data_IF_256527384430
#
_entry.id   IF_256527384430
#
_cell.length_a   1.000
_cell.length_b   1.000
_cell.length_c   1.000
_cell.angle_alpha   90.00
_cell.angle_beta   90.00
_cell.angle_gamma   90.00
#
_symmetry.space_group_name_H-M   'P 1'
#
loop_
_entity.id
_entity.type
_entity.pdbx_description
1 polymer ?
#
# COMPACT_ATOMS: atom_id res chain seq x y z
N UNK A 1 -7.29 19.82 -5.41
CA UNK A 1 -7.71 18.50 -4.62
C UNK A 1 -8.43 17.76 -5.86
N UNK A 2 -8.09 17.97 -7.23
CA UNK A 2 -8.51 17.24 -7.98
C UNK A 2 -7.30 16.67 -8.64
N UNK A 3 -6.07 17.27 -8.26
CA UNK A 3 -5.02 16.77 -8.86
C UNK A 3 -4.50 15.56 -7.51
N UNK A 4 -4.77 15.05 -6.98
CA UNK A 4 -4.61 14.17 -5.77
C UNK A 4 -6.04 12.97 -5.74
N UNK A 5 -4.84 11.77 -6.07
CA UNK A 5 -5.87 10.28 -5.99
C UNK A 5 -5.42 9.30 -5.08
N UNK A 6 -6.49 8.89 -4.45
CA UNK A 6 -6.15 7.74 -3.73
C UNK A 6 -6.56 6.50 -4.35
N UNK A 7 -5.54 5.21 -4.14
CA UNK A 7 -5.77 4.20 -5.10
C UNK A 7 -5.58 2.83 -3.90
N UNK A 8 -6.69 2.18 -3.77
CA UNK A 8 -6.49 1.20 -3.21
C UNK A 8 -6.70 -0.28 -3.80
N UNK A 9 -6.23 -1.29 -3.50
CA UNK A 9 -6.57 -2.59 -3.90
C UNK A 9 -7.72 -3.40 -2.91
N UNK A 10 -7.98 -2.65 -2.13
CA UNK A 10 -9.51 -3.71 -1.49
C UNK A 10 -10.59 -3.12 -1.33
N UNK A 11 -11.70 -3.57 -1.65
CA UNK A 11 -13.05 -2.80 -1.98
C UNK A 11 -13.21 -2.04 0.15
N UNK A 12 -12.95 -3.13 0.97
CA UNK A 12 -13.17 -2.46 2.04
C UNK A 12 -12.40 -1.59 2.38
N UNK A 13 -11.40 -1.16 2.39
CA UNK A 13 -10.61 -0.29 2.16
C UNK A 13 -10.96 0.95 1.96
N UNK A 14 -11.64 0.99 0.48
CA UNK A 14 -12.13 2.02 -0.29
C UNK A 14 -12.81 2.95 0.41
N UNK A 15 -13.96 2.00 1.18
CA UNK A 15 -15.46 2.31 1.74
C UNK A 15 -14.85 3.65 3.42
N UNK A 16 -13.55 3.00 3.75
CA UNK A 16 -12.90 3.41 5.35
C UNK A 16 -11.99 4.13 4.68
N UNK A 17 -11.43 5.01 3.54
CA UNK A 17 -10.78 5.46 2.97
C UNK A 17 -11.67 6.97 2.80
N UNK A 18 -12.59 6.79 2.03
CA UNK A 18 -13.85 7.74 1.61
C UNK A 18 -13.97 8.60 2.95
N UNK A 19 -14.23 7.44 3.79
CA UNK A 19 -14.88 8.23 5.31
C UNK A 19 -14.57 8.93 6.20
N UNK A 20 -12.66 8.21 5.94
CA UNK A 20 -11.72 9.04 6.93
C UNK A 20 -11.27 10.51 5.69
N UNK A 21 -11.49 10.30 5.07
CA UNK A 21 -11.12 11.80 4.08
C UNK A 21 -12.18 12.55 3.96
N UNK A 22 -13.44 12.25 4.22
CA UNK A 22 -15.01 13.03 4.48
C UNK A 22 -14.81 13.77 5.50
N UNK A 23 -14.18 13.20 7.29
CA UNK A 23 -14.33 13.60 8.18
C UNK A 23 -13.19 14.61 8.41
N UNK A 24 -12.08 14.16 7.31
CA UNK A 24 -11.11 15.32 7.78
C UNK A 24 -11.41 16.30 6.78
N UNK A 25 -12.76 16.75 5.86
CA UNK A 25 -12.69 17.77 5.16
C UNK A 25 -12.10 17.60 3.58
N UNK A 26 -11.69 16.34 3.09
CA UNK A 26 -10.95 15.85 1.76
C UNK A 26 -12.12 15.56 1.08
N UNK A 27 -13.44 15.60 0.43
CA UNK A 27 -14.48 15.80 0.39
C UNK A 27 -14.04 15.40 -1.15
N UNK A 28 -13.41 16.19 -2.04
CA UNK A 28 -13.03 15.98 -3.51
C UNK A 28 -11.70 15.22 -3.44
N UNK A 29 -10.92 14.85 -2.54
CA UNK A 29 -10.24 13.54 -3.61
C UNK A 29 -10.71 12.32 -3.87
N UNK A 30 -10.56 11.79 -4.84
CA UNK A 30 -10.66 10.97 -5.29
C UNK A 30 -10.36 9.54 -4.74
N UNK A 31 -10.86 8.94 -4.47
CA UNK A 31 -10.81 7.11 -4.00
C UNK A 31 -11.62 6.17 -4.93
N UNK A 32 -10.69 4.92 -5.21
CA UNK A 32 -10.77 4.17 -6.22
C UNK A 32 -10.25 2.27 -5.80
N UNK A 33 -10.35 1.89 -6.36
CA UNK A 33 -9.64 0.37 -6.35
C UNK A 33 -8.73 1.02 -7.29
N UNK A 34 -7.93 -0.18 -7.20
CA UNK A 34 -7.16 -0.80 -8.46
C UNK A 34 -7.42 -0.30 -9.41
N UNK A 35 -9.05 -1.85 -10.06
CA UNK A 35 -9.93 -2.17 -10.78
C UNK A 35 -10.35 -1.16 -11.46
N UNK A 36 -10.86 -0.19 -10.38
CA UNK A 36 -12.22 0.84 -10.91
C UNK A 36 -10.89 2.16 -11.49
N UNK A 37 -9.95 2.36 -11.33
CA UNK A 37 -9.27 3.48 -11.52
C UNK A 37 -8.38 2.99 -12.76
N UNK A 38 -8.94 2.68 -13.83
CA UNK A 38 -8.37 1.76 -15.54
C UNK A 38 -8.22 3.35 -16.12
N UNK A 39 -7.14 3.39 -16.76
CA UNK A 39 -7.19 4.59 -18.14
C UNK A 39 -7.31 5.49 -17.39
N UNK A 40 -6.89 5.94 -16.20
CA UNK A 40 -6.89 7.78 -15.39
C UNK A 40 -5.83 8.09 -15.12
N UNK A 41 -5.24 9.28 -14.78
CA UNK A 41 -4.25 9.49 -14.45
C UNK A 41 -4.32 10.61 -12.93
N UNK A 42 -3.71 11.15 -11.87
CA UNK A 42 -3.45 11.96 -11.04
C UNK A 42 -2.29 12.73 -11.47
N UNK A 43 -2.38 13.89 -10.93
CA UNK A 43 -0.74 14.75 -10.47
C UNK A 43 -0.52 13.95 -9.45
N UNK A 44 -0.70 13.70 -8.38
CA UNK A 44 -0.01 12.54 -7.20
C UNK A 44 -1.00 11.55 -7.18
N UNK A 45 -0.58 10.51 -6.81
CA UNK A 45 -1.40 8.76 -6.54
C UNK A 45 -0.74 8.85 -5.21
N UNK A 46 -1.77 8.43 -4.25
CA UNK A 46 -1.54 7.87 -3.16
C UNK A 46 -1.80 6.35 -3.24
N UNK A 47 -1.19 5.52 -3.32
CA UNK A 47 -1.49 3.81 -3.17
C UNK A 47 -1.51 3.25 -2.04
N UNK A 48 -2.40 3.11 -1.23
CA UNK A 48 -2.85 2.93 0.13
C UNK A 48 -3.02 0.88 0.16
N UNK A 49 -1.90 0.10 0.53
CA UNK A 49 -2.13 -1.27 0.75
C UNK A 49 -2.23 -1.02 2.19
N UNK A 50 -3.09 -2.26 2.74
CA UNK A 50 -3.63 -2.55 3.94
C UNK A 50 -3.61 -4.12 3.91
N UNK A 51 -1.99 -4.31 3.66
CA UNK A 51 -1.19 -5.59 4.06
C UNK A 51 -0.47 -5.54 5.73
N UNK A 52 -0.33 -6.60 6.38
CA UNK A 52 -0.01 -6.48 7.77
C UNK A 52 1.05 -7.49 7.73
N UNK A 53 2.21 -7.50 7.27
CA UNK A 53 3.27 -8.77 7.62
C UNK A 53 2.91 -9.57 9.16
N UNK A 54 2.28 -9.19 9.92
CA UNK A 54 1.89 -10.47 11.29
C UNK A 54 0.60 -11.05 10.74
N UNK A 55 0.03 -10.45 9.69
CA UNK A 55 -1.09 -11.42 9.38
C UNK A 55 -0.92 -12.39 8.86
N UNK A 56 -2.61 -13.63 9.01
CA UNK A 56 -1.93 -14.52 8.45
C UNK A 56 -2.57 -15.12 7.10
N UNK A 57 -3.11 -13.69 6.35
CA UNK A 57 -3.56 -13.73 5.09
C UNK A 57 -2.33 -13.74 3.82
N UNK A 58 -1.46 -12.66 4.05
CA UNK A 58 -0.49 -12.14 3.81
C UNK A 58 -0.95 -10.54 2.62
N UNK A 59 -0.17 -10.76 1.00
CA UNK A 59 -0.35 -9.54 0.56
C UNK A 59 -1.47 -10.10 -0.66
N UNK A 60 -2.13 -11.26 -0.75
CA UNK A 60 -2.83 -11.01 -1.65
C UNK A 60 -3.12 -10.77 -2.98
N UNK A 61 -4.36 -9.96 -3.16
CA UNK A 61 -4.64 -9.01 -4.06
C UNK A 61 -3.36 -8.19 -4.55
N UNK A 62 -2.97 -7.91 -3.60
CA UNK A 62 -1.37 -6.45 -3.62
C UNK A 62 -0.42 -7.34 -4.50
N UNK A 63 -0.73 -8.28 -4.45
CA UNK A 63 0.83 -9.35 -5.17
C UNK A 63 0.58 -9.36 -6.64
N UNK A 64 -0.75 -9.32 -7.15
CA UNK A 64 -0.93 -9.39 -9.11
C UNK A 64 -0.30 -8.52 -9.63
N UNK A 65 1.02 -8.40 -10.40
CA UNK A 65 2.00 -8.02 -10.47
C UNK A 65 0.83 -6.43 -11.77
N UNK A 66 -0.11 -7.00 -12.63
CA UNK A 66 -0.76 -5.96 -13.32
C UNK A 66 -1.69 -4.90 -12.14
N UNK A 67 -1.87 -5.38 -11.09
CA UNK A 67 -2.39 -4.51 -9.94
C UNK A 67 -1.28 -3.66 -9.92
N UNK A 68 -0.69 -3.99 -9.20
CA UNK A 68 0.85 -3.27 -8.83
C UNK A 68 1.63 -2.20 -10.64
N UNK A 69 1.34 -2.37 -11.73
CA UNK A 69 2.05 -2.09 -12.95
C UNK A 69 0.50 -0.81 -12.78
N UNK A 70 -0.52 -1.19 -13.04
CA UNK A 70 -1.65 -0.32 -12.82
C UNK A 70 -1.41 0.70 -12.25
N UNK A 71 -1.28 0.59 -10.60
CA UNK A 71 -1.24 1.85 -9.20
C UNK A 71 -0.39 2.62 -9.29
N UNK A 72 1.13 2.08 -10.26
CA UNK A 72 2.46 2.69 -9.97
C UNK A 72 2.22 3.90 -10.99
N UNK A 73 1.66 3.43 -12.31
CA UNK A 73 1.92 4.24 -13.60
C UNK A 73 0.82 5.20 -13.29
N UNK A 74 -0.26 5.13 -12.71
CA UNK A 74 -1.53 6.26 -12.60
C UNK A 74 -0.66 7.54 -12.29
N UNK A 75 0.21 7.95 -12.05
CA UNK A 75 0.88 9.31 -11.26
C UNK A 75 1.23 9.83 -12.52
N UNK A 76 1.59 11.16 -12.76
CA UNK A 76 2.19 11.62 -13.54
C UNK A 76 3.30 12.89 -12.61
N UNK A 77 3.00 12.79 -11.43
CA UNK A 77 4.31 14.25 -10.88
C UNK A 77 4.58 13.18 -9.80
N UNK A 78 3.96 12.63 -8.78
CA UNK A 78 4.22 11.83 -7.57
C UNK A 78 3.72 10.74 -7.25
N UNK A 79 3.95 9.75 -6.73
CA UNK A 79 3.59 8.59 -6.14
C UNK A 79 3.82 8.10 -4.78
N UNK A 80 3.18 8.07 -3.90
CA UNK A 80 3.00 8.06 -2.69
C UNK A 80 2.58 6.74 -2.39
N UNK A 81 3.32 5.68 -2.02
CA UNK A 81 3.05 4.18 -1.16
C UNK A 81 2.76 4.54 0.18
N UNK A 82 1.81 3.73 1.01
CA UNK A 82 1.22 3.71 2.13
C UNK A 82 1.02 2.03 2.61
N UNK A 83 1.81 1.85 3.08
CA UNK A 83 1.62 0.20 3.59
C UNK A 83 2.85 0.06 4.61
N UNK A 84 2.92 -1.74 4.66
CA UNK A 84 4.06 -2.22 5.15
C UNK A 84 5.10 -2.84 4.85
N UNK A 85 6.25 -1.96 5.01
CA UNK A 85 7.25 -2.74 4.20
C UNK A 85 7.77 -4.16 4.81
N UNK A 86 7.93 -4.31 6.01
CA UNK A 86 8.17 -5.83 6.41
C UNK A 86 7.41 -6.39 5.55
N UNK A 87 6.59 -6.79 5.08
CA UNK A 87 5.90 -7.48 4.10
C UNK A 87 6.33 -8.02 2.90
N UNK A 88 7.63 -7.71 2.78
CA UNK A 88 8.68 -8.40 1.82
C UNK A 88 9.31 -9.56 2.48
N UNK A 89 8.99 -9.81 4.10
CA UNK A 89 9.32 -11.19 4.59
C UNK A 89 9.01 -12.33 4.48
N UNK A 90 7.46 -12.32 4.05
CA UNK A 90 6.60 -13.53 3.97
C UNK A 90 6.94 -13.75 2.47
N UNK A 91 7.20 -12.90 1.85
CA UNK A 91 7.31 -13.10 -0.19
C UNK A 91 8.20 -14.29 -0.14
N UNK A 92 9.01 -15.36 1.19
CA UNK A 92 9.80 -15.81 0.67
C UNK A 92 9.42 -17.68 -0.12
N UNK A 93 7.97 -17.11 0.53
CA UNK A 93 7.54 -18.51 -0.57
C UNK A 93 7.64 -18.50 -1.88
N UNK A 94 9.11 -19.46 -2.72
CA UNK A 94 8.80 -19.22 -4.40
C UNK A 94 7.78 -19.83 -4.59
N UNK A 95 6.56 -19.57 -5.48
CA UNK A 95 5.59 -20.34 -5.90
C UNK A 95 4.82 -19.18 -6.24
N UNK A 96 3.38 -20.28 -6.95
CA UNK A 96 2.12 -19.48 -7.44
C UNK A 96 1.11 -19.43 -6.09
N UNK A 97 0.64 -19.05 -6.54
CA UNK A 97 -0.89 -19.03 -5.19
C UNK A 97 -2.04 -18.43 -5.71
N UNK A 98 -2.94 -19.59 -5.41
CA UNK A 98 -4.29 -19.41 -6.25
C UNK A 98 -4.95 -18.54 -6.03
N UNK A 99 -5.70 -17.41 -5.81
CA UNK A 99 -6.55 -16.65 -5.02
C UNK A 99 -7.66 -16.17 -5.28
N UNK A 100 -8.92 -16.51 -4.61
CA UNK A 100 -10.20 -16.72 -5.42
C UNK A 100 -10.80 -14.80 -4.80
N UNK A 101 -10.79 -13.71 -5.83
CA UNK A 101 -11.49 -12.91 -5.37
C UNK A 101 -12.92 -12.54 -5.29
N UNK A 102 -13.55 -11.70 -4.55
CA UNK A 102 -14.65 -11.18 -4.16
C UNK A 102 -15.74 -11.60 -5.45
N UNK A 103 -15.12 -11.24 -6.85
CA UNK A 103 -16.30 -11.62 -7.87
C UNK A 103 -16.21 -13.19 -8.68
N UNK A 104 -15.33 -13.67 -7.49
CA UNK A 104 -15.08 -15.40 -7.75
C UNK A 104 -14.38 -15.78 -9.06
N UNK A 105 -12.97 -14.60 -9.31
CA UNK A 105 -12.17 -14.64 -10.05
C UNK A 105 -11.13 -15.26 -9.52
N UNK A 106 -10.43 -16.23 -9.88
CA UNK A 106 -9.32 -17.15 -9.50
C UNK A 106 -7.67 -16.18 -10.39
N UNK A 107 -7.03 -15.39 -9.29
CA UNK A 107 -5.73 -14.81 -10.00
C UNK A 107 -4.79 -15.56 -9.33
N UNK A 108 -3.56 -15.97 -10.32
CA UNK A 108 -2.40 -16.86 -10.43
C UNK A 108 -1.32 -15.67 -9.74
N UNK A 109 -1.07 -15.61 -8.64
CA UNK A 109 -0.06 -14.49 -8.00
C UNK A 109 1.43 -15.21 -8.05
N UNK A 110 2.28 -14.29 -8.88
CA UNK A 110 3.72 -14.35 -8.77
C UNK A 110 4.20 -13.88 -7.59
N UNK A 111 4.63 -14.37 -6.44
CA UNK A 111 5.26 -14.13 -5.19
C UNK A 111 6.29 -12.64 -5.42
N UNK A 112 7.31 -12.76 -6.10
CA UNK A 112 8.26 -12.37 -6.32
C UNK A 112 7.35 -10.88 -6.88
N UNK A 113 6.78 -10.55 -7.62
CA UNK A 113 6.36 -8.82 -7.95
C UNK A 113 6.10 -8.07 -6.98
N UNK A 114 6.01 -8.86 -5.75
CA UNK A 114 5.53 -7.66 -4.50
C UNK A 114 6.56 -7.15 -3.69
N UNK A 115 7.21 -8.79 -3.68
CA UNK A 115 8.79 -7.94 -2.72
C UNK A 115 9.47 -7.26 -3.33
N UNK A 116 9.68 -7.51 -4.92
CA UNK A 116 10.76 -6.85 -5.79
C UNK A 116 10.17 -5.60 -5.90
N UNK A 117 9.13 -5.12 -5.84
CA UNK A 117 8.38 -3.54 -5.91
C UNK A 117 8.93 -3.08 -4.08
N UNK A 118 8.81 -4.00 -3.05
CA UNK A 118 9.35 -3.52 -1.97
C UNK A 118 10.54 -2.98 -1.62
N UNK A 119 11.37 -4.09 -2.25
CA UNK A 119 12.88 -4.18 -2.46
C UNK A 119 13.10 -3.18 -3.19
N UNK A 120 12.56 -2.65 -4.15
CA UNK A 120 13.18 -1.14 -4.80
C UNK A 120 12.73 -0.21 -3.65
N UNK A 121 11.79 0.11 -3.02
CA UNK A 121 12.42 1.40 -2.14
C UNK A 121 13.09 1.53 -0.82
N UNK A 122 13.29 -0.07 -0.31
CA UNK A 122 14.57 -0.38 0.80
C UNK A 122 15.73 0.00 -0.07
N UNK A 123 16.28 -0.43 -1.39
CA UNK A 123 17.42 -0.28 -1.83
C UNK A 123 17.97 1.01 -2.49
N UNK A 124 16.81 1.88 -2.81
CA UNK A 124 16.78 3.63 -2.96
C UNK A 124 16.62 4.37 -1.93
N UNK A 125 16.68 3.76 -0.42
CA UNK A 125 16.19 4.92 0.79
C UNK A 125 15.16 5.44 0.80
N UNK A 126 14.09 5.07 0.40
CA UNK A 126 12.77 6.07 -0.27
C UNK A 126 11.49 5.45 0.65
N UNK A 127 12.14 5.33 2.08
CA UNK A 127 11.23 4.81 3.25
C UNK A 127 11.01 5.84 4.20
N UNK A 128 9.95 6.73 4.68
CA UNK A 128 9.57 7.06 5.33
C UNK A 128 8.74 6.39 6.56
N UNK A 129 9.06 5.88 7.87
CA UNK A 129 8.54 5.18 8.77
C UNK A 129 7.19 6.40 9.21
N UNK A 130 6.46 6.14 9.76
CA UNK A 130 5.30 7.24 10.83
C UNK A 130 5.87 6.76 12.06
N UNK A 131 5.91 7.69 13.17
CA UNK A 131 6.17 7.52 14.38
C UNK A 131 4.45 8.14 14.79
N UNK A 132 3.76 7.29 15.44
CA UNK A 132 2.55 8.25 16.11
C UNK A 132 3.28 9.22 16.80
N UNK A 133 2.14 10.25 16.76
CA UNK A 133 2.43 11.78 17.68
C UNK A 133 2.17 11.00 19.37
N UNK A 134 3.61 11.37 20.07
CA UNK A 134 3.58 11.27 21.82
C UNK A 134 4.78 10.00 21.84
N UNK A 135 5.54 9.36 20.51
CA UNK A 135 6.62 8.50 21.06
C UNK A 135 7.91 9.17 20.80
N UNK A 136 8.46 9.16 21.80
CA UNK A 136 9.86 9.61 21.22
C UNK A 136 10.84 8.37 20.23
N UNK A 137 11.25 8.93 19.34
CA UNK A 137 12.75 7.70 18.69
C UNK A 137 13.77 7.83 19.97
N UNK A 138 13.57 6.54 20.90
CA UNK A 138 15.27 6.74 21.36
C UNK A 138 15.92 6.04 20.25
N UNK A 139 16.53 6.35 20.25
CA UNK A 139 18.11 6.02 19.17
C UNK A 139 18.97 4.09 19.80
N UNK A 140 18.04 3.42 18.68
CA UNK A 140 18.41 2.18 19.29
C UNK A 140 17.59 0.55 19.57
N UNK A 141 16.60 1.14 19.77
CA UNK A 141 15.84 0.10 20.12
C UNK A 141 14.31 0.05 19.08
N UNK A 142 14.24 -1.01 18.62
CA UNK A 142 12.74 -2.09 17.54
C UNK A 142 12.37 -2.22 18.96
N UNK A 143 11.41 -1.33 19.88
CA UNK A 143 10.65 -1.56 20.61
C UNK A 143 9.13 -2.25 19.87
N UNK A 144 8.94 -3.83 20.19
CA UNK A 144 7.62 -4.57 20.19
C UNK A 144 5.98 -3.34 21.06
N UNK A 145 5.48 -3.01 20.36
CA UNK A 145 4.54 -2.08 21.01
C UNK A 145 3.98 -2.90 22.24
N UNK A 146 3.54 -2.38 23.22
CA UNK A 146 3.18 -2.95 24.51
C UNK A 146 1.54 -3.34 23.93
N UNK A 147 1.31 -4.28 24.49
CA UNK A 147 -0.18 -4.78 23.94
C UNK A 147 -1.29 -4.32 24.29
N UNK A 148 -1.25 -3.28 25.22
CA UNK A 148 -2.33 -3.08 26.72
C UNK A 148 -3.12 -1.66 25.90
N UNK A 149 -2.67 -1.02 24.72
CA UNK A 149 -3.58 0.23 24.03
C UNK A 149 -3.94 -0.38 22.68
N UNK A 150 -4.20 -1.70 22.36
CA UNK A 150 -4.62 -2.03 21.26
C UNK A 150 -5.89 -3.08 20.52
N UNK A 151 -6.85 -2.26 20.70
CA UNK A 151 -8.12 -2.93 20.07
C UNK A 151 -8.06 -2.39 17.92
N UNK A 152 -8.23 -3.18 17.22
CA UNK A 152 -8.42 -3.39 16.12
C UNK A 152 -7.53 -2.66 15.01
N UNK A 153 -6.88 -1.67 14.71
CA UNK A 153 -5.78 -1.73 13.78
C UNK A 153 -4.55 -1.25 13.63
N UNK A 154 -4.20 -2.45 13.57
CA UNK A 154 -2.42 -2.49 13.14
C UNK A 154 -2.01 -2.32 12.00
N UNK A 155 -1.42 -1.40 11.36
CA UNK A 155 -1.23 -1.19 9.94
C UNK A 155 0.26 -0.74 10.40
N UNK A 156 1.07 -0.71 10.02
CA UNK A 156 2.46 -0.30 10.42
C UNK A 156 2.36 0.57 9.32
N UNK A 157 2.04 1.90 9.54
CA UNK A 157 2.37 2.85 8.30
C UNK A 157 3.41 3.54 8.18
N UNK A 158 4.14 3.18 6.59
CA UNK A 158 5.55 3.19 6.17
C UNK A 158 4.71 4.66 4.87
N UNK A 159 5.52 5.43 4.66
CA UNK A 159 5.04 6.55 3.17
C UNK A 159 6.00 6.28 3.06
N UNK A 160 6.53 5.47 1.28
CA UNK A 160 7.15 5.89 0.08
C UNK A 160 7.15 6.40 -0.62
N UNK A 161 8.19 7.36 -0.65
CA UNK A 161 8.20 8.39 -1.76
C UNK A 161 8.96 7.70 -3.13
N UNK A 162 8.67 8.20 -4.16
CA UNK A 162 8.64 7.28 -5.80
C UNK A 162 8.54 8.96 -7.17
N UNK A 163 9.96 9.25 -7.37
CA UNK A 163 9.17 10.03 -8.56
C UNK A 163 8.99 9.60 -9.77
N UNK A 164 8.12 9.78 -10.39
CA UNK A 164 7.70 9.51 -12.02
C UNK A 164 9.13 8.74 -13.16
N UNK A 165 10.05 9.38 -12.96
CA UNK A 165 10.94 8.77 -14.15
C UNK A 165 11.58 7.36 -14.42
N UNK A 166 11.38 6.80 -12.47
CA UNK A 166 12.17 5.49 -12.10
C UNK A 166 10.92 4.34 -12.95
N UNK A 167 9.50 4.45 -13.18
CA UNK A 167 8.17 3.78 -13.40
C UNK A 167 8.30 3.32 -15.15
N UNK A 168 8.62 4.74 -16.06
CA UNK A 168 8.03 5.05 -17.50
C UNK A 168 9.28 3.97 -18.40
N UNK A 169 10.14 3.45 -18.18
CA UNK A 169 10.44 2.28 -18.90
C UNK A 169 9.92 0.62 -19.61
#
# INVERSE_FOLDING_TARGET
AEDIVVITPYRSNLVRLKLALANAGYNKVAVNTTDSFLAREGLAVIFTQVVDHTGTSGPLFVQDPYRICVSVTRHVGALFVVGDIHTISDSRALGEESVRSDTGQQLLLKKTAYRDFLQYFVDHRRIVDFVPPGVRRGVGEVRHWPAAVVEKDRISHTAIFAPFDHFAR
#
